data_IF_594942185519
#
_entry.id   IF_594942185519
#
_cell.length_a   1.000
_cell.length_b   1.000
_cell.length_c   1.000
_cell.angle_alpha   90.00
_cell.angle_beta   90.00
_cell.angle_gamma   90.00
#
_symmetry.space_group_name_H-M   'P 1'
#
loop_
_entity.id
_entity.type
_entity.pdbx_description
1 polymer ?
#
# COMPACT_ATOMS: atom_id res chain seq x y z
N UNK A 1 8.22 25.51 13.66
CA UNK A 1 9.11 25.77 13.05
C UNK A 1 10.85 25.64 13.16
N UNK A 2 11.16 24.72 12.75
CA UNK A 2 13.03 24.49 13.27
C UNK A 2 13.63 24.64 11.73
N UNK A 3 14.46 25.79 11.80
CA UNK A 3 15.37 26.36 10.57
C UNK A 3 17.20 26.14 10.94
N UNK A 4 17.54 25.34 10.76
CA UNK A 4 19.22 25.19 11.17
C UNK A 4 19.38 24.59 12.50
N UNK A 5 20.59 24.15 12.73
CA UNK A 5 21.40 23.76 13.51
C UNK A 5 20.84 22.25 14.09
N UNK A 6 20.64 22.02 15.35
CA UNK A 6 20.23 20.57 15.81
C UNK A 6 18.85 21.31 17.26
N UNK A 7 17.86 20.49 16.57
CA UNK A 7 16.78 20.43 17.58
C UNK A 7 17.09 19.14 17.88
N UNK A 8 17.13 19.27 19.56
CA UNK A 8 17.01 17.76 19.97
C UNK A 8 15.96 17.53 21.44
N UNK A 9 15.31 16.76 21.32
CA UNK A 9 14.01 17.01 22.15
C UNK A 9 14.29 16.47 23.20
N UNK A 10 13.83 17.29 24.71
CA UNK A 10 14.00 16.87 25.99
C UNK A 10 13.06 16.21 26.36
N UNK A 11 12.02 15.69 26.01
CA UNK A 11 10.13 14.91 26.34
C UNK A 11 9.64 14.96 25.25
N UNK A 12 8.56 14.85 25.43
CA UNK A 12 7.72 14.56 24.66
C UNK A 12 6.98 15.73 24.50
N UNK A 13 6.65 16.27 22.85
CA UNK A 13 6.21 17.23 22.96
C UNK A 13 4.68 17.02 21.79
N UNK A 14 3.84 17.72 21.76
CA UNK A 14 2.87 17.93 21.00
C UNK A 14 2.38 19.43 20.47
N UNK A 15 2.38 19.36 18.93
CA UNK A 15 2.67 20.49 18.31
C UNK A 15 1.31 20.47 17.20
N UNK A 16 0.88 21.32 16.67
CA UNK A 16 -0.63 21.42 15.61
C UNK A 16 0.63 20.52 14.15
N UNK A 17 1.35 21.56 13.56
CA UNK A 17 2.10 21.24 12.61
C UNK A 17 3.57 21.31 12.90
N UNK A 18 4.22 20.38 12.86
CA UNK A 18 6.15 20.04 12.70
C UNK A 18 6.73 20.53 11.60
N UNK A 19 7.06 22.06 11.53
CA UNK A 19 7.98 21.83 10.07
C UNK A 19 9.67 22.42 10.40
N UNK A 20 10.25 21.01 9.83
CA UNK A 20 11.94 21.35 9.25
C UNK A 20 11.86 21.66 8.17
N UNK A 21 12.38 22.91 8.15
CA UNK A 21 12.89 23.68 7.32
C UNK A 21 14.61 23.15 6.33
N UNK A 22 15.34 23.04 7.93
CA UNK A 22 16.67 22.80 7.67
C UNK A 22 17.23 22.16 8.94
N UNK A 23 18.48 21.42 9.07
CA UNK A 23 19.20 21.12 10.09
C UNK A 23 19.04 19.94 10.39
N UNK A 24 18.97 19.61 11.57
CA UNK A 24 19.08 17.89 12.43
C UNK A 24 18.34 18.22 13.25
N UNK A 25 17.06 17.35 13.09
CA UNK A 25 16.08 16.87 14.20
C UNK A 25 16.71 15.45 15.24
N UNK A 26 16.62 15.77 16.36
CA UNK A 26 17.06 14.65 17.34
C UNK A 26 15.83 14.07 18.17
N UNK A 27 14.95 13.19 18.03
CA UNK A 27 14.11 13.27 18.85
C UNK A 27 14.33 12.18 20.02
N UNK A 28 15.29 11.20 19.62
CA UNK A 28 15.70 10.20 21.34
C UNK A 28 14.62 9.39 20.90
N UNK A 29 14.14 8.78 22.42
CA UNK A 29 12.98 7.93 22.53
C UNK A 29 11.86 8.73 23.10
N UNK A 30 11.76 9.67 22.26
CA UNK A 30 10.40 10.94 23.12
C UNK A 30 9.72 10.54 22.48
N UNK A 31 8.32 10.87 22.68
CA UNK A 31 6.86 10.87 21.53
C UNK A 31 6.66 12.36 20.99
N UNK A 32 5.98 11.99 19.74
CA UNK A 32 5.82 12.95 18.93
C UNK A 32 4.38 13.07 18.36
N UNK A 33 3.70 13.96 19.32
CA UNK A 33 2.85 14.25 18.37
C UNK A 33 2.21 15.32 17.84
N UNK A 34 1.72 15.30 16.68
CA UNK A 34 1.66 16.46 15.82
C UNK A 34 0.19 16.05 14.94
N UNK A 35 -0.45 17.07 14.57
CA UNK A 35 -1.73 16.58 13.59
C UNK A 35 -1.17 17.01 11.88
N UNK A 36 0.42 17.77 11.99
CA UNK A 36 1.29 16.98 10.92
C UNK A 36 2.77 17.38 10.68
N UNK A 37 3.48 17.07 9.94
CA UNK A 37 3.74 17.07 9.49
C UNK A 37 4.49 17.67 8.24
N UNK A 38 5.43 19.23 8.04
CA UNK A 38 5.92 19.83 6.68
C UNK A 38 7.55 19.31 7.04
N UNK A 39 8.18 18.68 6.15
CA UNK A 39 9.59 18.38 5.88
C UNK A 39 10.29 18.60 4.43
N UNK A 40 10.86 20.21 5.03
CA UNK A 40 10.93 20.76 3.57
C UNK A 40 13.00 20.84 3.42
N UNK A 41 13.26 19.79 4.54
CA UNK A 41 15.08 20.09 4.87
C UNK A 41 15.28 19.14 6.04
N UNK A 42 16.56 19.39 5.74
CA UNK A 42 17.61 18.32 7.15
C UNK A 42 17.10 17.23 6.98
N UNK A 43 17.61 16.35 8.13
CA UNK A 43 17.41 15.20 8.51
C UNK A 43 17.33 14.81 10.07
N UNK A 44 16.51 13.77 10.27
CA UNK A 44 15.95 12.74 11.75
C UNK A 44 17.23 12.21 11.70
N UNK A 45 18.27 12.27 12.78
CA UNK A 45 19.35 11.96 13.16
C UNK A 45 19.18 11.36 14.30
N UNK A 46 19.92 10.34 14.58
CA UNK A 46 20.18 9.28 15.33
C UNK A 46 19.14 8.08 15.36
N UNK A 47 18.77 7.46 16.40
CA UNK A 47 17.74 6.32 16.48
C UNK A 47 16.26 6.53 17.62
N UNK A 48 15.62 7.23 16.43
CA UNK A 48 13.95 7.42 16.93
C UNK A 48 13.72 6.34 17.82
N UNK A 49 13.05 6.26 19.09
CA UNK A 49 12.25 5.12 19.50
C UNK A 49 10.77 5.52 20.64
N UNK A 50 10.68 6.96 20.24
CA UNK A 50 9.39 7.16 21.00
C UNK A 50 7.96 7.05 19.45
N UNK A 51 6.87 6.86 20.11
CA UNK A 51 5.73 6.85 19.87
C UNK A 51 5.72 8.18 19.02
N UNK A 52 5.17 8.31 17.50
CA UNK A 52 5.24 8.72 16.42
C UNK A 52 3.57 8.73 16.39
N UNK A 53 2.93 9.86 16.58
CA UNK A 53 1.02 9.80 16.16
C UNK A 53 1.28 10.79 15.42
N UNK A 54 0.63 11.36 14.12
CA UNK A 54 0.60 11.79 12.78
C UNK A 54 -0.75 12.34 12.34
N UNK A 55 -1.59 12.88 13.04
CA UNK A 55 -3.39 13.64 13.05
C UNK A 55 -3.49 13.71 11.44
N UNK A 56 -4.31 14.30 11.30
CA UNK A 56 -5.30 13.96 9.33
C UNK A 56 -4.35 15.38 8.73
N UNK A 57 -3.64 15.98 9.08
CA UNK A 57 -2.57 16.72 8.55
C UNK A 57 -1.54 16.02 7.49
N UNK A 58 -1.43 14.86 8.39
CA UNK A 58 -0.58 13.81 7.89
C UNK A 58 1.29 14.20 7.36
N UNK A 59 1.81 13.33 6.29
CA UNK A 59 3.00 13.98 6.19
C UNK A 59 2.77 14.76 4.40
N UNK A 60 3.67 15.64 4.63
CA UNK A 60 4.66 16.30 3.44
C UNK A 60 5.66 16.42 3.75
N UNK A 61 6.38 16.11 2.22
CA UNK A 61 7.95 15.45 2.35
C UNK A 61 8.66 16.06 1.17
N UNK A 62 9.31 17.76 1.33
CA UNK A 62 9.62 18.18 -0.29
C UNK A 62 11.25 17.56 -0.38
N UNK A 63 11.96 17.44 0.55
CA UNK A 63 13.51 17.51 0.68
C UNK A 63 14.07 16.92 2.12
N UNK A 64 15.15 16.31 1.84
CA UNK A 64 15.90 16.13 3.07
C UNK A 64 15.51 14.47 3.99
N UNK A 65 15.91 14.38 5.15
CA UNK A 65 15.66 12.57 5.44
C UNK A 65 14.51 12.93 6.45
N UNK A 66 13.83 11.88 6.31
CA UNK A 66 12.79 11.53 7.63
C UNK A 66 13.21 10.08 7.81
N UNK A 67 13.33 9.58 8.50
CA UNK A 67 13.45 8.76 9.50
C UNK A 67 12.82 8.06 10.51
N UNK A 68 12.01 6.96 10.03
CA UNK A 68 11.28 6.22 10.92
C UNK A 68 11.87 6.07 12.82
N UNK A 69 10.86 6.28 13.40
CA UNK A 69 10.98 5.62 14.88
C UNK A 69 10.73 4.14 15.35
N UNK A 70 11.63 3.05 16.04
CA UNK A 70 11.23 2.14 16.08
C UNK A 70 10.21 1.89 17.10
N UNK A 71 9.43 3.08 17.07
CA UNK A 71 8.28 2.90 18.53
C UNK A 71 7.18 3.03 17.46
N UNK A 72 5.74 3.08 17.79
CA UNK A 72 5.01 3.14 17.33
C UNK A 72 4.59 4.42 16.21
N UNK A 73 4.61 4.30 14.89
CA UNK A 73 4.44 5.29 14.09
C UNK A 73 3.19 5.18 13.41
N UNK A 74 2.24 6.26 13.62
CA UNK A 74 0.74 5.94 13.22
C UNK A 74 0.44 7.32 12.40
N UNK A 75 -0.01 7.54 11.29
CA UNK A 75 -0.59 8.62 10.58
C UNK A 75 -2.07 8.73 9.89
N UNK A 76 -2.75 9.55 10.57
CA UNK A 76 -4.25 9.96 10.02
C UNK A 76 -4.37 10.72 8.73
N UNK A 77 -3.76 11.22 8.17
CA UNK A 77 -3.74 11.71 6.96
C UNK A 77 -2.92 11.42 5.99
N UNK A 78 -2.58 11.69 4.83
CA UNK A 78 -1.89 11.22 3.73
C UNK A 78 -0.03 10.82 3.89
N UNK A 79 0.88 10.52 3.23
CA UNK A 79 1.76 10.37 2.95
C UNK A 79 2.41 10.93 1.86
N UNK A 80 2.79 12.08 1.29
CA UNK A 80 3.19 12.57 0.76
C UNK A 80 5.09 13.04 0.41
N UNK A 81 5.47 12.29 -0.14
CA UNK A 81 6.76 12.29 -0.20
C UNK A 81 7.60 12.52 -1.53
N UNK A 82 7.68 13.81 -1.75
CA UNK A 82 7.80 14.38 -3.56
C UNK A 82 9.31 15.10 -3.10
N UNK A 83 9.57 15.61 -4.27
CA UNK A 83 10.69 16.54 -4.55
C UNK A 83 11.93 15.17 -4.35
N UNK A 84 12.74 15.92 -3.55
CA UNK A 84 13.61 15.36 -3.22
C UNK A 84 14.26 14.79 -1.83
N UNK A 85 12.71 14.47 -1.22
CA UNK A 85 12.89 13.89 0.30
C UNK A 85 13.10 12.37 0.32
N UNK A 86 13.88 12.12 1.01
CA UNK A 86 13.60 10.47 1.34
C UNK A 86 13.11 10.19 2.44
N UNK A 87 12.67 9.15 2.71
CA UNK A 87 12.57 8.24 3.92
C UNK A 87 13.42 6.70 4.10
N UNK A 88 13.63 6.72 5.60
CA UNK A 88 14.62 6.00 5.89
C UNK A 88 14.00 4.75 6.93
N UNK A 89 13.24 4.06 6.41
CA UNK A 89 12.33 3.13 6.85
C UNK A 89 12.54 2.70 8.34
N UNK A 90 13.63 2.29 8.23
CA UNK A 90 14.38 1.37 9.52
C UNK A 90 13.80 -0.02 9.50
N UNK A 91 13.71 -0.57 10.95
CA UNK A 91 12.23 -2.08 10.81
C UNK A 91 11.25 -1.54 11.20
N UNK A 92 10.83 -0.71 11.78
CA UNK A 92 9.17 -0.50 12.67
C UNK A 92 8.03 -0.77 11.82
N UNK A 93 6.92 -0.23 12.09
CA UNK A 93 5.77 -0.41 11.33
C UNK A 93 5.35 0.76 10.97
N UNK A 94 4.87 1.14 9.92
CA UNK A 94 4.34 2.72 9.82
C UNK A 94 2.22 1.93 9.33
N UNK A 95 1.69 2.99 10.61
CA UNK A 95 0.35 2.54 10.52
C UNK A 95 -0.56 3.32 9.89
N UNK A 96 -1.30 3.45 8.78
CA UNK A 96 -2.25 4.29 8.43
C UNK A 96 -3.92 3.74 9.31
N UNK A 97 -4.07 5.13 10.01
CA UNK A 97 -5.07 5.11 11.20
C UNK A 97 -6.56 5.63 11.14
N UNK A 98 -6.13 6.73 9.60
CA UNK A 98 -6.88 7.76 9.45
C UNK A 98 -8.66 7.25 9.57
N UNK A 99 -9.17 8.41 8.84
CA UNK A 99 -10.54 7.67 8.95
C UNK A 99 -11.46 8.64 7.65
N UNK A 100 -10.34 9.01 6.73
CA UNK A 100 -10.75 9.68 5.22
C UNK A 100 -9.79 8.84 4.39
N UNK A 101 -10.18 8.95 3.31
CA UNK A 101 -8.82 8.83 2.32
C UNK A 101 -7.75 8.91 2.51
N UNK A 102 -7.23 7.97 2.34
CA UNK A 102 -5.66 8.35 2.74
C UNK A 102 -4.71 7.32 1.08
N UNK A 103 -3.67 8.77 1.06
CA UNK A 103 -2.65 8.29 -0.29
C UNK A 103 -1.37 8.11 0.31
N UNK A 104 -0.30 7.46 -0.32
CA UNK A 104 1.14 6.91 -0.07
C UNK A 104 1.77 7.76 -1.42
N UNK A 105 2.01 9.02 -1.48
CA UNK A 105 2.61 9.39 -2.06
C UNK A 105 4.32 9.22 -2.35
N UNK A 106 4.87 9.04 -3.50
CA UNK A 106 6.46 8.99 -3.73
C UNK A 106 6.60 10.41 -5.08
N UNK A 107 7.64 10.64 -4.93
CA UNK A 107 8.36 11.24 -6.53
C UNK A 107 7.84 10.32 -7.51
N UNK A 108 7.12 11.32 -8.89
CA UNK A 108 7.21 10.27 -10.11
C UNK A 108 8.39 9.11 -10.48
N UNK A 109 8.23 8.25 -10.62
CA UNK A 109 9.64 7.14 -10.99
C UNK A 109 10.11 6.94 -9.58
N UNK A 110 9.86 6.95 -8.39
CA UNK A 110 10.59 6.56 -7.60
C UNK A 110 9.61 5.52 -6.29
N UNK A 111 10.62 4.88 -6.06
CA UNK A 111 9.87 3.81 -5.08
C UNK A 111 9.85 4.57 -3.74
N UNK A 112 8.67 4.37 -2.74
CA UNK A 112 8.15 4.20 -1.44
C UNK A 112 8.38 3.49 -1.04
N UNK A 113 9.41 3.23 0.02
CA UNK A 113 9.62 1.64 0.74
C UNK A 113 9.15 1.54 2.08
N UNK A 114 8.93 1.05 2.49
CA UNK A 114 8.57 0.72 4.18
C UNK A 114 9.00 -0.40 4.50
N UNK A 115 9.80 -0.99 5.70
CA UNK A 115 10.26 -2.35 6.08
C UNK A 115 8.49 -2.96 6.46
N UNK A 116 7.92 -2.16 7.56
CA UNK A 116 6.35 -2.96 7.95
C UNK A 116 5.52 -1.95 7.54
N UNK A 117 4.06 -1.91 6.82
CA UNK A 117 3.14 -1.48 7.15
C UNK A 117 1.92 -1.84 7.30
N UNK A 118 1.39 -1.42 7.91
CA UNK A 118 -0.38 -1.73 8.78
C UNK A 118 -1.24 -0.80 8.45
N UNK A 119 -2.60 -0.82 7.65
CA UNK A 119 -3.87 -0.39 6.97
C UNK A 119 -4.62 -1.20 8.10
N UNK A 120 -4.91 0.42 8.83
CA UNK A 120 -5.84 0.10 10.09
C UNK A 120 -7.43 1.09 9.86
N UNK A 121 -7.04 1.59 8.68
CA UNK A 121 -8.03 2.45 8.15
C UNK A 121 -9.34 2.21 7.53
N UNK A 122 -10.43 1.75 8.64
CA UNK A 122 -11.67 0.72 8.21
C UNK A 122 -12.92 1.24 7.46
N UNK A 123 -12.44 2.70 7.13
CA UNK A 123 -13.44 3.46 7.21
C UNK A 123 -13.67 4.35 5.30
N UNK A 124 -12.15 4.09 4.94
CA UNK A 124 -11.98 4.94 3.66
C UNK A 124 -10.83 3.93 3.07
N UNK A 125 -10.63 3.68 1.69
CA UNK A 125 -9.18 3.30 1.27
C UNK A 125 -8.35 3.58 1.57
N UNK A 126 -6.86 3.50 1.72
CA UNK A 126 -5.29 3.55 1.43
C UNK A 126 -5.12 3.25 -0.16
N UNK A 127 -4.50 4.08 -0.69
CA UNK A 127 -4.10 3.84 -1.90
C UNK A 127 -2.46 4.46 -2.69
N UNK A 128 -1.51 3.66 -2.95
CA UNK A 128 -0.43 4.44 -3.27
C UNK A 128 -0.90 4.89 -4.96
N UNK A 129 -0.11 6.14 -5.10
CA UNK A 129 -0.37 6.87 -6.20
C UNK A 129 1.05 6.63 -7.25
N UNK A 130 2.17 5.68 -6.45
CA UNK A 130 2.91 5.72 -7.37
C UNK A 130 3.95 4.35 -7.04
N UNK A 131 5.15 3.82 -7.36
CA UNK A 131 5.57 2.37 -6.79
C UNK A 131 5.55 2.65 -5.74
N UNK A 132 5.64 1.62 -4.70
CA UNK A 132 5.57 1.14 -3.59
C UNK A 132 6.57 -0.26 -3.39
N UNK A 133 6.89 -0.74 -2.19
CA UNK A 133 7.95 -1.56 -1.44
C UNK A 133 7.50 -1.97 -0.64
N UNK A 134 7.58 -3.04 0.14
CA UNK A 134 7.55 -3.45 1.39
C UNK A 134 8.93 -4.24 1.24
N UNK A 135 10.01 -3.58 1.96
CA UNK A 135 11.29 -4.81 2.39
C UNK A 135 11.17 -5.86 2.43
N UNK A 136 12.42 -6.68 2.46
CA UNK A 136 12.48 -8.30 2.80
C UNK A 136 12.62 -8.08 4.55
N UNK A 137 11.84 -9.39 4.49
CA UNK A 137 11.36 -9.44 6.32
C UNK A 137 10.52 -8.64 6.93
N UNK A 138 10.24 -7.34 6.02
CA UNK A 138 8.74 -6.48 6.55
C UNK A 138 7.63 -7.24 6.41
N UNK A 139 6.76 -6.52 6.88
CA UNK A 139 5.45 -7.31 6.55
C UNK A 139 4.03 -5.93 6.12
N UNK A 140 3.43 -5.88 4.85
CA UNK A 140 2.12 -5.59 5.09
C UNK A 140 0.96 -6.11 5.54
N UNK A 141 0.27 -5.45 6.28
CA UNK A 141 -0.85 -6.06 7.00
C UNK A 141 -1.77 -5.28 6.82
N UNK A 142 -3.05 -5.73 6.14
CA UNK A 142 -4.23 -5.09 6.11
C UNK A 142 -5.10 -5.47 7.09
N UNK A 143 -5.87 -4.85 8.04
CA UNK A 143 -6.74 -5.64 8.94
C UNK A 143 -8.02 -5.43 8.52
N UNK A 144 -8.98 -5.90 9.44
CA UNK A 144 -10.25 -6.83 8.82
C UNK A 144 -10.89 -5.64 8.48
N UNK A 145 -11.98 -5.49 7.49
CA UNK A 145 -12.53 -4.16 6.99
C UNK A 145 -11.83 -2.80 6.50
N UNK A 146 -10.61 -3.36 6.50
CA UNK A 146 -9.66 -1.99 6.01
C UNK A 146 -9.20 -2.75 4.44
N UNK A 147 -8.69 -1.64 3.76
CA UNK A 147 -8.74 -1.77 1.85
C UNK A 147 -7.58 -0.82 1.41
N UNK A 148 -6.76 -1.53 1.35
CA UNK A 148 -5.36 -1.06 0.36
C UNK A 148 -5.57 -1.12 -0.81
N UNK A 149 -5.53 -0.56 -1.37
CA UNK A 149 -5.48 -0.53 -3.23
C UNK A 149 -3.77 0.36 -3.84
N UNK A 150 -3.47 -0.65 -5.22
CA UNK A 150 -2.42 -0.45 -5.87
C UNK A 150 -2.42 0.71 -6.71
N UNK A 151 -4.19 0.94 -6.88
CA UNK A 151 -4.93 1.69 -8.11
C UNK A 151 -3.64 1.82 -9.56
N UNK A 152 -3.62 0.73 -9.79
CA UNK A 152 -2.96 0.72 -11.23
C UNK A 152 -1.05 0.79 -10.95
N UNK A 153 -0.95 0.69 -10.10
CA UNK A 153 0.77 1.49 -9.59
C UNK A 153 1.29 -0.26 -9.21
N UNK A 154 2.87 0.01 -9.45
CA UNK A 154 3.87 -0.80 -9.74
C UNK A 154 3.66 -1.42 -7.94
N UNK A 155 3.88 -2.63 -7.69
CA UNK A 155 4.30 -2.97 -6.10
C UNK A 155 4.89 -4.02 -6.23
N UNK A 156 6.12 -3.93 -4.82
CA UNK A 156 7.38 -4.90 -5.12
C UNK A 156 7.07 -5.09 -3.37
N UNK A 157 6.80 -6.41 -3.15
CA UNK A 157 6.79 -7.29 -1.71
C UNK A 157 8.38 -7.74 -1.46
N UNK A 158 9.30 -7.71 -2.63
CA UNK A 158 10.57 -7.40 -2.07
C UNK A 158 10.90 -8.69 -1.17
N UNK A 159 10.25 -10.32 -0.89
CA UNK A 159 10.50 -11.27 -0.16
C UNK A 159 9.87 -10.99 1.17
N UNK A 160 9.13 -9.92 1.14
CA UNK A 160 8.43 -9.10 2.43
C UNK A 160 7.42 -10.06 2.76
N UNK A 161 6.65 -10.55 3.86
CA UNK A 161 5.03 -11.02 3.52
C UNK A 161 3.42 -9.89 3.95
N UNK A 162 2.68 -10.52 2.84
CA UNK A 162 1.59 -9.87 2.54
C UNK A 162 0.73 -10.86 3.94
N UNK A 163 0.03 -9.97 5.20
CA UNK A 163 -0.79 -10.63 5.83
C UNK A 163 -2.24 -9.95 5.40
N UNK A 164 -3.10 -10.07 4.29
CA UNK A 164 -4.49 -9.74 4.26
C UNK A 164 -5.41 -10.53 4.98
N UNK A 165 -6.41 -9.47 5.98
CA UNK A 165 -7.34 -9.90 6.99
C UNK A 165 -8.52 -8.68 6.30
N UNK A 166 -8.13 -7.63 5.28
CA UNK A 166 -9.30 -7.06 4.64
C UNK A 166 -9.58 -7.62 3.42
N UNK A 167 -9.21 -6.40 2.69
CA UNK A 167 -9.29 -5.94 1.26
C UNK A 167 -7.75 -5.53 0.39
N UNK A 168 -7.18 -6.45 -0.33
CA UNK A 168 -6.22 -5.92 -0.99
C UNK A 168 -7.24 -5.45 -2.62
N UNK A 169 -6.61 -4.56 -3.01
CA UNK A 169 -7.68 -4.19 -4.46
C UNK A 169 -6.21 -3.85 -5.37
N UNK A 170 -6.43 -4.04 -6.34
CA UNK A 170 -5.60 -4.24 -7.80
C UNK A 170 -6.61 -3.90 -8.88
N UNK A 171 -5.87 -3.62 -10.01
CA UNK A 171 -6.56 -3.21 -11.39
C UNK A 171 -6.11 -4.63 -12.20
N UNK A 172 -4.65 -5.22 -12.26
CA UNK A 172 -4.70 -6.53 -12.99
C UNK A 172 -3.98 -6.36 -13.50
N UNK A 173 -3.30 -5.30 -14.19
CA UNK A 173 -2.35 -4.60 -14.91
C UNK A 173 -1.41 -4.75 -14.23
N UNK A 174 -1.17 -4.15 -13.14
CA UNK A 174 0.52 -4.02 -12.14
C UNK A 174 1.63 -4.92 -12.13
N UNK A 175 2.49 -4.26 -12.42
CA UNK A 175 3.50 -5.01 -12.28
C UNK A 175 3.79 -5.59 -10.48
N UNK A 176 4.05 -6.71 -10.27
CA UNK A 176 4.65 -7.08 -9.18
C UNK A 176 6.30 -7.57 -9.54
N UNK A 177 6.59 -7.58 -8.62
CA UNK A 177 8.19 -7.62 -9.12
C UNK A 177 9.20 -8.89 -8.33
N UNK A 178 8.08 -9.62 -7.66
CA UNK A 178 9.02 -10.88 -7.35
C UNK A 178 8.47 -11.86 -7.77
N UNK A 179 8.80 -13.14 -7.73
CA UNK A 179 8.79 -14.60 -8.18
C UNK A 179 7.76 -15.41 -7.47
N UNK A 180 7.19 -14.66 -6.82
CA UNK A 180 6.22 -15.06 -5.84
C UNK A 180 5.28 -14.47 -4.78
N UNK A 181 4.16 -13.83 -5.63
CA UNK A 181 3.55 -13.35 -4.85
C UNK A 181 2.39 -13.94 -4.44
N UNK A 182 2.31 -14.07 -3.16
CA UNK A 182 1.06 -14.48 -2.15
C UNK A 182 0.64 -13.74 -1.67
N UNK A 183 -0.65 -13.13 -2.01
CA UNK A 183 -1.62 -12.45 -1.49
C UNK A 183 -2.86 -13.45 -1.03
N UNK A 184 -2.93 -13.40 0.31
CA UNK A 184 -3.82 -14.36 1.64
C UNK A 184 -5.40 -13.53 1.51
N UNK A 185 -5.88 -13.92 1.64
CA UNK A 185 -7.47 -13.38 2.05
C UNK A 185 -8.30 -12.98 0.75
N UNK A 186 -8.75 -12.05 0.66
CA UNK A 186 -9.61 -11.55 -0.55
C UNK A 186 -8.82 -10.52 -1.26
N UNK A 187 -8.79 -10.44 -2.80
CA UNK A 187 -8.36 -9.69 -3.60
C UNK A 187 -9.75 -9.25 -4.19
N UNK A 188 -9.49 -8.05 -4.58
CA UNK A 188 -10.83 -7.28 -5.31
C UNK A 188 -9.64 -6.75 -6.59
N UNK A 189 -10.59 -7.01 -8.17
CA UNK A 189 -9.61 -6.40 -9.21
C UNK A 189 -10.79 -5.61 -9.72
N UNK A 190 -10.22 -4.13 -9.55
CA UNK A 190 -11.15 -3.04 -9.76
C UNK A 190 -10.34 -2.31 -11.07
N UNK A 191 -10.57 -2.16 -12.34
CA UNK A 191 -10.16 -1.49 -13.39
C UNK A 191 -10.87 -0.20 -13.72
N UNK A 192 -11.44 0.51 -13.65
CA UNK A 192 -12.59 1.45 -14.11
C UNK A 192 -12.59 1.48 -16.31
N UNK A 193 -11.16 1.16 -16.45
CA UNK A 193 -11.56 1.02 -17.96
C UNK A 193 -11.44 -0.47 -18.23
N UNK A 194 -11.14 -1.67 -17.60
CA UNK A 194 -10.91 -2.62 -17.99
C UNK A 194 -10.00 -2.90 -18.27
N UNK A 195 -9.13 -3.88 -18.34
CA UNK A 195 -7.75 -4.22 -18.57
C UNK A 195 -7.36 -5.99 -18.94
N UNK A 196 -6.84 -5.99 -20.01
CA UNK A 196 -5.95 -7.50 -19.81
C UNK A 196 -4.99 -7.44 -18.61
N UNK A 197 -5.38 -8.59 -18.40
CA UNK A 197 -4.67 -9.37 -16.78
C UNK A 197 -3.21 -9.57 -17.14
N UNK A 198 -2.34 -8.96 -17.20
CA UNK A 198 -0.89 -9.13 -16.98
C UNK A 198 0.08 -9.96 -15.58
N UNK A 199 -0.79 -9.45 -14.73
CA UNK A 199 -0.63 -9.81 -13.08
C UNK A 199 -1.01 -10.77 -13.21
N UNK A 200 0.31 -12.20 -12.64
CA UNK A 200 0.25 -13.13 -12.26
C UNK A 200 -0.55 -13.27 -10.80
N UNK A 201 -1.85 -13.55 -11.15
CA UNK A 201 -3.03 -14.10 -10.54
C UNK A 201 -2.94 -15.22 -9.37
N UNK A 202 -1.71 -16.23 -9.59
CA UNK A 202 -2.01 -17.41 -9.21
C UNK A 202 -1.50 -17.77 -7.78
N UNK A 203 -1.14 -16.35 -7.36
CA UNK A 203 -0.72 -16.33 -5.57
C UNK A 203 -2.05 -15.80 -4.95
N UNK A 204 -3.16 -15.61 -5.90
CA UNK A 204 -3.99 -15.18 -4.86
C UNK A 204 -4.90 -16.10 -4.40
N UNK A 205 -5.75 -15.49 -3.35
CA UNK A 205 -6.66 -16.67 -2.70
C UNK A 205 -7.63 -16.35 -2.84
N UNK A 206 -8.62 -15.65 -2.56
CA UNK A 206 -10.02 -14.90 -2.85
C UNK A 206 -10.07 -14.35 -4.04
N UNK A 207 -10.83 -14.26 -4.80
CA UNK A 207 -10.61 -12.92 -6.29
C UNK A 207 -12.12 -12.42 -6.47
N UNK A 208 -12.19 -11.70 -6.87
CA UNK A 208 -13.66 -10.59 -7.23
C UNK A 208 -13.27 -10.27 -8.52
N UNK A 209 -13.78 -9.95 -9.59
CA UNK A 209 -13.59 -9.35 -10.29
C UNK A 209 -14.88 -8.09 -10.55
N UNK A 210 -14.59 -6.87 -10.40
CA UNK A 210 -15.62 -5.81 -9.94
C UNK A 210 -15.65 -4.70 -10.79
N UNK A 211 -15.64 -4.58 -12.15
CA UNK A 211 -16.25 -3.14 -12.67
C UNK A 211 -16.91 -2.93 -13.50
N UNK A 212 -17.93 -2.49 -13.30
CA UNK A 212 -19.33 -2.64 -13.81
C UNK A 212 -19.24 -2.08 -15.36
N UNK A 213 -19.53 -2.87 -16.49
CA UNK A 213 -19.38 -2.36 -18.08
C UNK A 213 -18.31 -2.80 -18.24
N UNK A 214 -16.95 -3.41 -17.86
CA UNK A 214 -16.04 -3.30 -18.30
C UNK A 214 -15.78 -4.85 -18.22
N UNK A 215 -14.82 -5.05 -18.93
CA UNK A 215 -14.09 -6.53 -19.81
C UNK A 215 -12.78 -6.74 -18.65
N UNK A 216 -12.81 -8.03 -18.55
CA UNK A 216 -11.03 -8.58 -18.10
C UNK A 216 -10.21 -9.82 -18.51
N UNK A 217 -10.15 -9.41 -19.64
CA UNK A 217 -9.09 -10.42 -19.76
C UNK A 217 -7.72 -11.12 -20.05
N UNK A 218 -7.49 -12.35 -19.57
CA UNK A 218 -6.33 -13.02 -19.38
C UNK A 218 -5.59 -13.32 -20.50
N UNK A 219 -3.95 -12.67 -20.49
CA UNK A 219 -2.97 -12.63 -21.67
C UNK A 219 -1.91 -14.09 -21.63
N UNK A 220 -2.42 -14.70 -20.77
CA UNK A 220 -1.54 -16.23 -20.80
C UNK A 220 -2.43 -17.32 -19.56
N UNK A 221 -1.58 -18.35 -19.85
CA UNK A 221 -2.42 -19.30 -18.59
C UNK A 221 -1.77 -18.70 -17.91
N UNK A 222 -2.78 -19.30 -16.81
CA UNK A 222 -2.79 -18.25 -15.27
C UNK A 222 -2.28 -19.71 -14.60
N UNK A 223 -1.94 -19.24 -13.33
CA UNK A 223 -1.28 -20.36 -12.42
C UNK A 223 -3.11 -20.88 -11.66
N UNK A 224 -2.53 -21.38 -10.67
CA UNK A 224 -3.04 -22.11 -9.51
C UNK A 224 -4.04 -21.14 -8.66
N UNK A 225 -5.18 -20.38 -8.41
CA UNK A 225 -6.21 -19.78 -8.15
C UNK A 225 -6.67 -20.89 -6.32
N UNK A 226 -6.23 -20.21 -5.17
CA UNK A 226 -6.16 -21.32 -4.15
C UNK A 226 -7.24 -20.92 -3.08
N UNK A 227 -8.20 -20.13 -3.57
CA UNK A 227 -9.56 -19.37 -3.40
C UNK A 227 -10.73 -19.69 -4.21
N UNK A 228 -11.64 -19.15 -3.96
CA UNK A 228 -12.95 -18.89 -4.74
C UNK A 228 -12.58 -17.86 -6.00
N UNK A 229 -13.49 -17.62 -7.01
CA UNK A 229 -13.82 -16.60 -8.05
C UNK A 229 -15.06 -15.79 -7.56
N UNK A 230 -15.13 -14.52 -7.62
CA UNK A 230 -16.84 -13.88 -7.81
C UNK A 230 -16.60 -13.27 -9.29
N UNK A 231 -17.26 -13.18 -9.99
CA UNK A 231 -17.36 -12.41 -11.48
C UNK A 231 -18.74 -10.98 -10.65
N UNK A 232 -18.40 -10.20 -10.31
CA UNK A 232 -19.60 -8.99 -9.88
C UNK A 232 -20.63 -8.97 -11.58
N UNK A 233 -21.63 -8.12 -10.73
CA UNK A 233 -22.90 -8.06 -11.57
C UNK A 233 -22.61 -7.36 -12.43
N UNK A 234 -22.69 -7.19 -13.75
CA UNK A 234 -21.86 -6.39 -15.46
C UNK A 234 -20.57 -6.36 -15.58
N UNK A 235 -19.94 -7.34 -14.42
CA UNK A 235 -18.71 -7.14 -15.06
C UNK A 235 -17.97 -8.58 -15.89
N UNK A 236 -17.35 -8.44 -17.00
CA UNK A 236 -16.85 -9.43 -17.74
C UNK A 236 -15.88 -10.12 -17.73
N UNK A 237 -15.62 -11.18 -17.21
CA UNK A 237 -13.75 -12.12 -17.13
C UNK A 237 -14.27 -12.70 -18.51
N UNK A 238 -13.27 -12.68 -19.41
CA UNK A 238 -12.93 -13.15 -20.32
C UNK A 238 -11.49 -13.69 -20.44
N UNK A 239 -11.20 -15.54 -20.31
CA UNK A 239 -10.46 -16.01 -20.67
C UNK A 239 -9.59 -15.94 -22.04
N UNK A 240 -10.38 -15.79 -22.70
CA UNK A 240 -9.70 -15.98 -24.01
C UNK A 240 -9.51 -17.41 -24.74
N UNK A 241 -8.26 -17.75 -25.25
CA UNK A 241 -7.80 -19.08 -25.08
C UNK A 241 -7.27 -20.05 -24.46
N UNK A 242 -7.12 -18.83 -22.30
CA UNK A 242 -5.82 -19.76 -21.72
C UNK A 242 -6.85 -20.26 -20.84
N UNK A 243 -6.06 -21.02 -19.54
CA UNK A 243 -6.77 -21.84 -19.09
C UNK A 243 -6.43 -21.21 -17.52
N UNK A 244 -7.27 -21.34 -16.60
CA UNK A 244 -7.46 -21.08 -15.26
C UNK A 244 -7.82 -21.96 -14.24
N UNK A 245 -6.79 -22.38 -13.60
CA UNK A 245 -6.72 -23.44 -12.17
C UNK A 245 -7.35 -23.04 -11.37
N UNK A 246 -8.16 -23.84 -10.66
CA UNK A 246 -8.64 -23.59 -9.32
C UNK A 246 -8.42 -24.68 -8.36
N UNK A 247 -8.15 -24.28 -7.11
CA UNK A 247 -8.08 -25.36 -6.10
C UNK A 247 -9.11 -26.47 -6.09
N UNK A 248 -8.67 -27.61 -5.31
CA UNK A 248 -10.37 -29.03 -4.78
C UNK A 248 -11.36 -27.96 -4.28
N UNK A 249 -12.80 -28.18 -4.67
CA UNK A 249 -13.81 -27.42 -4.08
C UNK A 249 -13.76 -26.20 -3.67
N UNK A 250 -13.20 -25.51 -4.85
CA UNK A 250 -13.37 -23.79 -4.86
C UNK A 250 -14.22 -23.61 -5.95
N UNK A 251 -15.20 -22.47 -5.42
CA UNK A 251 -16.34 -22.36 -6.26
C UNK A 251 -15.90 -20.82 -7.59
N UNK A 252 -16.40 -21.33 -8.72
CA UNK A 252 -16.95 -19.62 -9.07
C UNK A 252 -18.53 -19.26 -9.34
N UNK A 253 -18.39 -18.30 -8.22
CA UNK A 253 -19.81 -17.53 -8.49
C UNK A 253 -20.02 -16.03 -9.50
N UNK A 254 -20.64 -16.57 -10.47
CA UNK A 254 -20.79 -15.63 -11.44
C UNK A 254 -22.28 -15.05 -11.85
N UNK A 255 -22.27 -13.74 -11.67
CA UNK A 255 -22.91 -12.96 -11.52
C UNK A 255 -23.08 -11.64 -12.57
N UNK A 256 -22.00 -11.79 -13.21
CA UNK A 256 -21.67 -10.94 -14.34
C UNK A 256 -21.78 -11.52 -15.31
N UNK A 257 -20.87 -11.92 -16.25
CA UNK A 257 -20.38 -12.50 -17.41
C UNK A 257 -19.39 -13.15 -17.61
N UNK A 258 -19.15 -14.48 -17.96
CA UNK A 258 -18.04 -15.75 -18.19
C UNK A 258 -18.10 -15.71 -19.78
N UNK A 259 -17.11 -15.47 -20.03
CA UNK A 259 -16.58 -15.60 -22.05
C UNK A 259 -15.31 -16.86 -21.82
N UNK A 260 -15.89 -17.83 -21.91
CA UNK A 260 -14.34 -19.10 -22.33
C UNK A 260 -14.87 -18.68 -24.22
N UNK A 261 -13.42 -19.58 -23.99
CA UNK A 261 -12.76 -19.66 -25.87
C UNK A 261 -13.93 -20.43 -26.41
N UNK A 262 -14.22 -19.74 -27.64
CA UNK A 262 -14.87 -20.76 -28.52
C UNK A 262 -14.12 -21.93 -29.13
N UNK A 263 -14.69 -23.06 -28.56
CA UNK A 263 -14.31 -24.06 -29.12
C UNK A 263 -14.00 -24.21 -30.23
N UNK A 264 -13.28 -24.23 -30.91
CA UNK A 264 -12.58 -24.10 -32.27
C UNK A 264 -12.75 -25.36 -32.84
#
# INVERSE_FOLDING_TARGET
EHDGGTLSQGGAFTVDIFTNTSGNFQPGAHDLSANGIVWDGGSVTGTPSGVWDIGTGGIDANAGILAATSGAFTVAGNWDMTGSAQFIEGTGTVEFDGTGVQSITSTSGTTEAFYSLQISNTLETVSITDKFEINAGGTLTIDTSATFATAGNEFNDNDGTIANNGTFEIHGDETFSTGNLSIPGFTEVIDPAGCTITTDIGGLEDVEFNSSGQIFSLDEDTDYITGDITIAVNTTFNMGAFDLTLADRKTVTNEGTWSAPSSG
#
